data_IF_603232549700
#
_entry.id   IF_603232549700
#
_cell.length_a   1.000
_cell.length_b   1.000
_cell.length_c   1.000
_cell.angle_alpha   90.00
_cell.angle_beta   90.00
_cell.angle_gamma   90.00
#
_symmetry.space_group_name_H-M   'P 1'
#
loop_
_entity.id
_entity.type
_entity.pdbx_description
1 polymer ?
#
# COMPACT_ATOMS: atom_id res chain seq x y z
N UNK A 1 -3.81 -0.41 -8.75
CA UNK A 1 -4.40 -1.06 -9.36
C UNK A 1 -3.69 -0.85 -11.07
N UNK A 2 -3.15 0.58 -11.40
CA UNK A 2 -2.52 0.52 -12.64
C UNK A 2 -1.02 -0.14 -12.72
N UNK A 3 -0.68 0.00 -11.80
CA UNK A 3 1.04 -0.13 -11.72
C UNK A 3 1.24 -1.73 -11.78
N UNK A 4 2.56 -2.00 -12.81
CA UNK A 4 2.43 -3.26 -13.25
C UNK A 4 3.74 -4.36 -12.19
N UNK A 5 3.87 -3.48 -11.18
CA UNK A 5 4.36 -3.98 -9.89
C UNK A 5 3.65 -3.21 -8.59
N UNK A 6 2.88 -3.64 -7.99
CA UNK A 6 2.46 -2.96 -6.91
C UNK A 6 3.66 -3.15 -5.79
N UNK A 7 4.91 -4.48 -6.08
CA UNK A 7 5.61 -4.26 -4.84
C UNK A 7 7.10 -3.18 -5.21
N UNK A 8 7.35 -2.92 -6.87
CA UNK A 8 8.24 -1.59 -6.82
C UNK A 8 8.11 -0.31 -6.62
N UNK A 9 6.09 0.05 -6.63
CA UNK A 9 5.45 0.92 -6.44
C UNK A 9 6.01 1.09 -5.01
N UNK A 10 5.47 0.09 -3.96
CA UNK A 10 5.86 0.45 -2.60
C UNK A 10 6.76 0.59 -2.07
N UNK A 11 7.55 -0.03 -2.72
CA UNK A 11 9.67 -0.26 -2.28
C UNK A 11 9.74 1.26 -2.69
N UNK A 12 9.73 2.17 -4.29
CA UNK A 12 10.20 3.48 -4.38
C UNK A 12 9.15 4.56 -3.26
N UNK A 13 7.85 4.55 -3.09
CA UNK A 13 7.18 5.21 -1.99
C UNK A 13 7.94 4.99 -0.70
N UNK A 14 8.54 3.59 -0.51
CA UNK A 14 9.38 3.81 0.97
C UNK A 14 10.86 4.50 0.85
N UNK A 15 11.47 3.88 0.43
CA UNK A 15 12.92 5.04 -0.21
C UNK A 15 12.31 6.32 -0.49
N UNK A 16 11.62 6.96 -1.13
CA UNK A 16 11.36 8.33 -0.79
C UNK A 16 10.80 9.29 0.09
N UNK A 17 9.79 8.53 0.80
CA UNK A 17 9.43 8.98 1.96
C UNK A 17 10.44 8.83 3.42
N UNK A 18 10.25 10.02 4.06
CA UNK A 18 10.98 10.24 5.22
C UNK A 18 10.41 9.08 6.42
N UNK A 19 11.35 8.84 7.07
CA UNK A 19 10.72 8.19 8.49
C UNK A 19 9.24 9.03 8.83
N UNK A 20 8.41 8.25 9.44
CA UNK A 20 7.09 9.02 9.74
C UNK A 20 6.14 9.63 8.80
N UNK A 21 6.78 9.32 7.62
CA UNK A 21 6.01 9.93 5.90
C UNK A 21 5.11 8.95 6.21
N UNK A 22 3.51 9.90 5.57
CA UNK A 22 2.11 9.08 6.05
C UNK A 22 1.99 8.83 4.38
N UNK A 23 1.24 7.43 4.11
CA UNK A 23 0.61 7.52 2.48
C UNK A 23 -0.80 7.18 2.73
N UNK A 24 -1.62 7.86 1.91
CA UNK A 24 -2.85 7.05 1.49
C UNK A 24 -3.11 6.33 0.43
N UNK A 25 -3.60 5.41 0.51
CA UNK A 25 -3.74 4.36 -0.58
C UNK A 25 -5.24 4.47 -0.81
N UNK A 26 -5.59 4.56 -2.01
CA UNK A 26 -7.39 5.01 -2.24
C UNK A 26 -7.72 3.99 -3.84
N UNK A 27 -7.64 2.90 -3.89
CA UNK A 27 -8.49 2.25 -5.03
C UNK A 27 -9.86 1.63 -4.95
N UNK A 28 -9.97 1.47 -6.04
CA UNK A 28 -11.11 0.57 -6.11
C UNK A 28 -11.01 -0.90 -5.79
N UNK A 29 -12.25 -1.33 -5.21
CA UNK A 29 -12.18 -3.15 -4.26
C UNK A 29 -12.12 -3.55 -5.98
N UNK A 30 -12.65 -5.22 -5.67
CA UNK A 30 -12.21 -6.17 -6.44
C UNK A 30 -13.83 -6.22 -7.21
N UNK A 31 -14.87 -6.06 -6.54
CA UNK A 31 -16.44 -5.98 -7.10
C UNK A 31 -16.55 -4.22 -7.73
N UNK A 32 -15.75 -3.60 -7.42
CA UNK A 32 -15.84 -2.58 -8.29
C UNK A 32 -16.52 -2.72 -9.37
N UNK A 33 -17.31 -1.66 -10.67
CA UNK A 33 -17.48 -1.79 -12.34
C UNK A 33 -16.44 -0.98 -12.61
N UNK A 34 -15.12 -0.22 -11.80
CA UNK A 34 -14.16 0.22 -12.38
C UNK A 34 -12.96 -0.93 -12.72
N UNK A 35 -12.99 -2.28 -11.93
CA UNK A 35 -12.47 -3.24 -12.68
C UNK A 35 -12.57 -3.61 -13.80
N UNK A 36 -13.75 -3.38 -14.74
CA UNK A 36 -14.02 -3.50 -15.89
C UNK A 36 -13.08 -3.36 -16.73
N UNK A 37 -11.90 -1.77 -16.67
CA UNK A 37 -11.37 -1.23 -17.26
C UNK A 37 -10.02 -1.77 -17.75
N UNK A 38 -9.64 -2.11 -18.97
CA UNK A 38 -8.69 -2.79 -19.35
C UNK A 38 -7.29 -2.59 -18.76
N UNK A 39 -7.11 -1.34 -18.17
CA UNK A 39 -5.94 -0.74 -17.78
C UNK A 39 -5.82 -1.02 -16.11
N UNK A 40 -6.02 -1.81 -15.75
CA UNK A 40 -6.69 -2.15 -14.43
C UNK A 40 -5.54 -3.99 -14.56
N UNK A 41 -4.25 -3.61 -14.33
CA UNK A 41 -3.59 -5.45 -14.74
C UNK A 41 -3.79 -5.79 -13.13
N UNK A 42 -3.99 -5.35 -11.94
CA UNK A 42 -3.55 -5.94 -10.82
C UNK A 42 -5.07 -5.67 -10.46
N UNK A 43 -5.47 -6.96 -9.55
CA UNK A 43 -6.44 -6.84 -8.47
C UNK A 43 -5.73 -7.31 -6.97
N UNK A 44 -6.56 -5.89 -5.94
CA UNK A 44 -5.55 -5.39 -4.84
C UNK A 44 -6.26 -5.89 -3.89
N UNK A 45 -6.10 -7.15 -3.37
CA UNK A 45 -6.73 -7.73 -2.20
C UNK A 45 -6.11 -6.94 -1.04
N UNK A 46 -7.02 -6.25 -0.11
CA UNK A 46 -6.71 -4.94 1.17
C UNK A 46 -5.65 -6.18 2.45
N UNK A 47 -5.94 -7.55 2.24
CA UNK A 47 -5.09 -7.90 3.30
C UNK A 47 -3.37 -8.39 2.72
N UNK A 48 -3.86 -8.59 1.20
CA UNK A 48 -2.73 -8.68 0.45
C UNK A 48 -1.90 -7.70 0.69
N UNK A 49 -2.51 -5.81 0.55
CA UNK A 49 -1.66 -4.49 0.43
C UNK A 49 -1.23 -4.46 1.54
N UNK A 50 -1.66 -4.79 2.92
CA UNK A 50 -1.25 -4.80 4.43
C UNK A 50 0.20 -5.18 4.58
N UNK A 51 -0.42 -6.76 4.08
CA UNK A 51 1.42 -7.76 4.23
C UNK A 51 2.16 -7.32 2.82
N UNK A 52 2.28 -6.58 1.87
CA UNK A 52 2.97 -5.67 0.88
C UNK A 52 3.67 -4.79 1.60
N UNK A 53 2.93 -3.68 2.02
CA UNK A 53 3.54 -2.46 2.92
C UNK A 53 3.94 -3.01 4.13
N UNK A 54 3.90 -3.84 5.13
CA UNK A 54 4.61 -4.49 6.37
C UNK A 54 5.96 -4.69 5.44
N UNK A 55 6.15 -5.83 4.75
CA UNK A 55 7.60 -6.18 4.33
C UNK A 55 8.34 -5.17 3.79
N UNK A 56 7.75 -4.14 2.89
CA UNK A 56 8.63 -2.71 2.74
C UNK A 56 8.65 -1.73 3.46
N UNK A 57 8.34 -1.79 4.97
CA UNK A 57 8.79 -0.90 6.01
C UNK A 57 7.72 -0.09 6.19
N UNK A 58 6.40 -0.73 6.25
CA UNK A 58 5.02 0.54 6.75
C UNK A 58 4.84 -0.17 7.95
N UNK A 59 3.81 0.84 8.54
CA UNK A 59 3.18 0.78 9.47
C UNK A 59 1.57 0.84 9.17
N UNK A 60 0.67 0.08 9.19
CA UNK A 60 -0.83 0.32 8.98
C UNK A 60 -1.24 0.96 10.03
N UNK A 61 -1.50 2.62 10.03
CA UNK A 61 -2.29 2.97 10.78
C UNK A 61 -3.86 3.08 10.85
N UNK A 62 -4.05 3.14 10.26
CA UNK A 62 -5.63 3.04 9.53
C UNK A 62 -6.55 2.33 8.50
N UNK A 63 -7.25 1.23 8.54
CA UNK A 63 -8.18 1.16 7.47
C UNK A 63 -9.67 1.51 7.57
N UNK A 64 -10.15 2.45 5.93
CA UNK A 64 -11.01 3.55 5.89
C UNK A 64 -11.74 2.66 4.64
N UNK A 65 -11.59 1.29 4.60
CA UNK A 65 -12.16 0.82 3.71
C UNK A 65 -13.93 0.88 3.72
N UNK A 66 -14.62 0.25 2.61
CA UNK A 66 -15.99 0.15 2.79
C UNK A 66 -16.01 -0.53 1.43
N UNK A 67 -17.49 -0.67 1.27
CA UNK A 67 -18.04 -0.95 0.15
C UNK A 67 -17.50 -0.61 -1.01
N UNK A 68 -17.09 -1.55 -2.23
CA UNK A 68 -16.35 -0.80 -3.67
C UNK A 68 -15.54 0.16 -3.65
N UNK A 69 -14.60 0.10 -2.43
CA UNK A 69 -13.37 1.10 -2.20
C UNK A 69 -12.42 0.95 -1.04
N UNK A 70 -11.16 0.21 -1.58
CA UNK A 70 -10.20 0.22 -0.41
C UNK A 70 -9.95 1.70 -0.08
N UNK A 71 -9.27 2.02 1.26
CA UNK A 71 -8.59 3.11 1.57
C UNK A 71 -7.79 2.69 2.79
N UNK A 72 -6.34 2.64 2.71
CA UNK A 72 -5.77 2.20 3.61
C UNK A 72 -4.70 3.41 3.77
N UNK A 73 -4.87 3.70 5.26
CA UNK A 73 -3.41 4.77 5.25
C UNK A 73 -2.20 3.83 6.11
N UNK A 74 -0.93 4.42 5.38
CA UNK A 74 0.13 3.87 6.32
C UNK A 74 0.95 4.87 6.34
N UNK A 75 1.98 3.93 7.42
CA UNK A 75 3.26 5.29 7.86
C UNK A 75 4.78 4.02 7.83
N UNK A 76 5.40 5.14 7.10
CA UNK A 76 7.38 4.48 7.17
C UNK A 76 7.29 4.48 8.83
N UNK A 77 8.28 3.67 8.93
CA UNK A 77 8.87 3.19 9.60
C UNK A 77 10.27 3.85 10.01
N UNK A 78 10.30 4.22 11.27
CA UNK A 78 11.71 4.63 11.92
C UNK A 78 12.88 4.11 11.37
N UNK A 79 13.84 3.59 10.65
CA UNK A 79 14.97 2.96 10.57
C UNK A 79 15.29 2.21 11.97
N UNK A 80 15.29 1.12 12.13
CA UNK A 80 15.63 0.48 13.35
C UNK A 80 17.17 1.09 13.31
N UNK A 81 17.76 1.57 14.57
CA UNK A 81 19.38 1.32 14.51
C UNK A 81 19.15 0.23 14.62
N UNK A 82 20.23 -0.61 14.46
CA UNK A 82 20.72 -2.20 14.53
C UNK A 82 21.46 -1.78 15.62
N UNK A 83 21.26 -2.39 16.30
CA UNK A 83 21.67 -2.33 18.10
C UNK A 83 23.20 -3.58 17.06
N UNK A 84 23.86 -2.95 16.71
CA UNK A 84 25.01 -3.78 16.84
C UNK A 84 25.80 -4.27 18.30
N UNK A 85 25.69 -5.48 18.18
CA UNK A 85 26.10 -6.11 19.54
C UNK A 85 27.46 -6.43 19.15
#
# INVERSE_FOLDING_TARGET
>A
EHALSPYIVASEMCRVLKPGGRLLLDTCDANDDAMWQPWHPSLLYPKQLIKLFDLVGFDLVKDLSRRHRTQIIFEKRALQKEVRK
#
